data_IF_866660450841
#
_entry.id   IF_866660450841
#
_cell.length_a   1.000
_cell.length_b   1.000
_cell.length_c   1.000
_cell.angle_alpha   90.00
_cell.angle_beta   90.00
_cell.angle_gamma   90.00
#
_symmetry.space_group_name_H-M   'P 1'
#
loop_
_entity.id
_entity.type
_entity.pdbx_description
1 polymer ?
#
# COMPACT_ATOMS: atom_id res chain seq x y z
N UNK A 1 7.26 -16.81 6.16
CA UNK A 1 7.19 -16.46 4.90
C UNK A 1 8.22 -15.95 4.43
N UNK A 2 9.45 -16.43 3.36
CA UNK A 2 10.25 -15.83 3.12
C UNK A 2 9.35 -14.73 1.78
N UNK A 3 10.05 -13.60 1.86
CA UNK A 3 9.94 -12.64 0.71
C UNK A 3 10.32 -12.86 -0.64
N UNK A 4 10.70 -14.12 -1.13
CA UNK A 4 11.46 -14.65 -2.28
C UNK A 4 9.98 -15.50 -2.79
N UNK A 5 9.00 -15.78 -1.72
CA UNK A 5 7.80 -16.13 -2.48
C UNK A 5 6.82 -15.31 -2.95
N UNK A 6 6.54 -14.22 -2.38
CA UNK A 6 5.98 -13.17 -2.90
C UNK A 6 6.41 -12.65 -4.30
N UNK A 7 7.76 -12.13 -4.46
CA UNK A 7 7.91 -11.91 -6.01
C UNK A 7 7.07 -12.22 -6.70
N UNK A 8 6.87 -11.27 -7.64
CA UNK A 8 5.88 -11.21 -9.24
C UNK A 8 4.20 -11.70 -8.46
N UNK A 9 3.67 -11.27 -7.51
CA UNK A 9 2.66 -11.20 -6.89
C UNK A 9 1.65 -10.52 -8.20
N UNK A 10 1.97 -9.57 -8.48
CA UNK A 10 1.50 -8.69 -9.09
C UNK A 10 1.27 -9.19 -10.89
N UNK A 11 2.39 -9.76 -11.31
CA UNK A 11 2.24 -10.79 -12.24
C UNK A 11 1.13 -12.08 -12.36
N UNK A 12 1.10 -12.53 -11.42
CA UNK A 12 0.20 -13.39 -10.96
C UNK A 12 -1.19 -12.98 -10.60
N UNK A 13 -1.44 -11.89 -10.26
CA UNK A 13 -3.07 -11.11 -9.95
C UNK A 13 -3.42 -10.41 -11.36
N UNK A 14 -2.55 -10.03 -12.59
CA UNK A 14 -3.24 -9.95 -13.70
C UNK A 14 -4.21 -11.03 -14.25
N UNK A 15 -3.84 -11.99 -14.30
CA UNK A 15 -4.84 -13.16 -14.74
C UNK A 15 -5.88 -13.06 -14.20
N UNK A 16 -6.62 -12.01 -12.83
CA UNK A 16 -7.39 -12.16 -12.20
C UNK A 16 -8.37 -10.77 -12.64
N UNK A 17 -8.55 -10.38 -13.52
CA UNK A 17 -9.20 -8.91 -13.54
C UNK A 17 -10.57 -8.76 -12.92
N UNK A 18 -10.99 -7.65 -12.26
CA UNK A 18 -12.02 -7.47 -11.82
C UNK A 18 -13.23 -7.94 -13.53
N UNK A 19 -14.30 -8.00 -14.15
CA UNK A 19 -15.14 -8.53 -15.04
C UNK A 19 -15.88 -6.77 -15.45
N UNK A 20 -15.69 -5.90 -14.58
CA UNK A 20 -16.28 -4.25 -15.01
C UNK A 20 -15.51 -3.47 -13.96
N UNK A 21 -13.92 -3.53 -14.18
CA UNK A 21 -13.35 -2.15 -13.66
C UNK A 21 -14.16 -1.12 -13.23
N UNK A 22 -15.12 -0.32 -13.68
CA UNK A 22 -15.33 1.06 -13.08
C UNK A 22 -16.96 0.58 -12.44
N UNK A 23 -17.80 -0.44 -12.35
CA UNK A 23 -18.42 -0.28 -11.26
C UNK A 23 -17.96 -0.85 -10.05
N UNK A 24 -16.57 -0.84 -9.64
CA UNK A 24 -15.74 -0.96 -8.34
C UNK A 24 -15.55 0.63 -7.54
N UNK A 25 -16.33 0.79 -6.63
CA UNK A 25 -16.02 1.61 -5.75
C UNK A 25 -15.88 1.56 -4.52
N UNK A 26 -14.63 1.89 -3.89
CA UNK A 26 -14.00 2.00 -3.33
C UNK A 26 -14.40 2.66 -1.93
N UNK A 27 -14.75 1.97 -0.82
CA UNK A 27 -15.16 2.23 0.75
C UNK A 27 -13.67 2.54 1.15
N UNK A 28 -13.17 3.65 2.17
CA UNK A 28 -12.66 4.22 3.36
C UNK A 28 -12.09 2.85 4.06
N UNK A 29 -13.72 2.56 4.46
CA UNK A 29 -13.64 1.28 5.81
C UNK A 29 -13.32 -0.24 5.02
N UNK A 30 -13.17 -0.38 3.85
CA UNK A 30 -12.77 -1.52 3.08
C UNK A 30 -11.20 -1.70 2.88
N UNK A 31 -10.56 -0.33 3.01
CA UNK A 31 -8.88 0.28 2.99
C UNK A 31 -8.53 -0.52 3.66
N UNK A 32 -7.53 -1.76 3.45
CA UNK A 32 -6.66 -2.29 4.09
C UNK A 32 -4.75 -2.05 3.91
N UNK A 33 -4.73 -1.72 2.83
CA UNK A 33 -3.32 -1.11 2.64
C UNK A 33 -3.41 -0.09 1.11
N UNK A 34 -2.73 1.06 1.59
CA UNK A 34 -2.63 1.63 -0.31
C UNK A 34 -0.68 2.45 0.39
N UNK A 35 -0.48 2.22 -0.87
CA UNK A 35 1.13 2.98 -1.36
C UNK A 35 0.73 4.35 -2.35
N UNK A 36 1.07 5.50 -2.03
CA UNK A 36 1.02 6.78 -2.73
C UNK A 36 2.83 7.04 -2.68
N UNK A 37 3.56 7.63 -3.90
CA UNK A 37 4.25 8.38 -4.44
C UNK A 37 4.17 9.77 -4.05
N UNK A 38 5.15 10.70 -3.58
CA UNK A 38 5.37 12.08 -3.67
C UNK A 38 6.32 12.57 -4.29
N UNK A 39 6.51 12.96 -5.53
CA UNK A 39 7.89 13.54 -6.32
C UNK A 39 7.70 14.79 -6.49
N UNK A 40 8.56 15.76 -6.99
CA UNK A 40 8.34 17.14 -7.61
C UNK A 40 7.56 16.94 -8.89
N UNK A 41 7.74 16.20 -9.48
CA UNK A 41 6.62 16.31 -10.90
C UNK A 41 5.33 15.49 -10.81
N UNK A 42 5.29 14.56 -9.65
CA UNK A 42 3.92 14.31 -8.91
C UNK A 42 3.84 14.26 -7.94
N UNK A 43 3.62 14.65 -7.24
CA UNK A 43 2.96 15.27 -5.74
C UNK A 43 2.24 13.94 -5.03
N UNK A 44 1.46 13.93 -5.84
CA UNK A 44 0.36 12.73 -5.00
C UNK A 44 -0.01 11.26 -6.32
N UNK A 45 0.92 11.15 -6.52
CA UNK A 45 1.19 9.82 -7.69
C UNK A 45 0.75 8.61 -6.84
N UNK A 46 -0.20 8.11 -7.66
CA UNK A 46 -0.38 6.40 -6.76
C UNK A 46 0.27 6.01 -7.12
N UNK A 47 0.27 4.49 -6.75
CA UNK A 47 1.21 3.07 -6.80
C UNK A 47 0.17 1.93 -6.82
N UNK A 48 -0.82 1.50 -5.46
CA UNK A 48 -1.71 0.73 -5.28
C UNK A 48 -2.62 0.95 -4.18
N UNK A 49 -3.62 0.55 -4.12
CA UNK A 49 -4.54 0.20 -2.85
C UNK A 49 -4.58 -1.51 -3.05
N UNK A 50 -5.07 -2.00 -1.65
CA UNK A 50 -5.73 -3.25 -1.52
C UNK A 50 -7.07 -3.12 -0.57
N UNK A 51 -8.10 -3.39 -0.68
CA UNK A 51 -9.40 -3.08 0.13
C UNK A 51 -9.84 -4.38 0.03
N UNK A 52 -10.69 -4.84 1.41
CA UNK A 52 -11.36 -6.24 1.62
C UNK A 52 -12.73 -6.20 0.86
N UNK A 53 -12.98 -6.64 -0.06
CA UNK A 53 -14.18 -7.10 -0.36
C UNK A 53 -15.17 -8.14 0.17
N UNK A 54 -16.18 -8.55 0.33
CA UNK A 54 -16.99 -9.85 1.30
C UNK A 54 -17.75 -9.52 0.38
N UNK A 55 -17.56 -10.71 -0.57
CA UNK A 55 -18.87 -10.81 -1.61
C UNK A 55 -19.09 -12.35 -0.80
N UNK A 56 -20.74 -12.69 -1.46
CA UNK A 56 -21.27 -13.53 -0.92
C UNK A 56 -20.67 -15.26 -0.34
N UNK A 57 -20.09 -14.46 1.14
CA UNK A 57 -19.59 -15.23 2.32
C UNK A 57 -18.03 -15.89 1.47
N UNK A 58 -17.01 -15.13 0.56
CA UNK A 58 -16.04 -15.21 0.68
C UNK A 58 -15.42 -14.25 0.76
N UNK A 59 -14.14 -14.28 0.99
CA UNK A 59 -13.11 -13.44 1.76
C UNK A 59 -12.31 -13.00 0.33
N UNK A 60 -12.71 -12.14 -0.07
CA UNK A 60 -11.90 -11.40 -1.51
C UNK A 60 -11.42 -9.85 -1.51
N UNK A 61 -10.09 -9.64 -1.64
CA UNK A 61 -9.82 -8.20 -1.28
C UNK A 61 -9.70 -8.10 -3.36
N UNK A 62 -9.76 -6.79 -3.26
CA UNK A 62 -9.72 -6.10 -4.98
C UNK A 62 -8.25 -5.29 -4.52
N UNK A 63 -7.09 -5.41 -5.93
CA UNK A 63 -6.28 -4.68 -5.78
C UNK A 63 -6.54 -3.66 -6.47
N UNK A 64 -6.09 -2.15 -6.72
CA UNK A 64 -5.99 -1.15 -7.65
C UNK A 64 -4.76 -0.90 -7.89
N UNK A 65 -4.11 -1.51 -9.11
CA UNK A 65 -2.51 -1.04 -9.11
C UNK A 65 -2.18 0.71 -9.82
N UNK A 66 -1.21 0.78 -10.10
CA UNK A 66 -0.76 2.56 -10.58
C UNK A 66 -1.40 2.68 -11.93
N UNK A 67 -1.83 2.12 -12.79
CA UNK A 67 -2.51 1.98 -14.12
C UNK A 67 -3.59 1.76 -13.95
N UNK A 68 -5.10 1.64 -13.14
CA UNK A 68 -5.97 2.03 -12.68
C UNK A 68 -6.56 0.85 -12.72
N UNK A 69 -5.71 -0.51 -12.94
CA UNK A 69 -6.23 -1.67 -12.97
C UNK A 69 -6.93 -2.13 -12.00
N UNK A 70 -8.32 -3.04 -12.04
CA UNK A 70 -8.68 -3.35 -10.52
C UNK A 70 -8.63 -5.18 -10.89
N UNK A 71 -8.08 -5.67 -9.52
CA UNK A 71 -7.82 -6.79 -9.94
C UNK A 71 -8.27 -7.24 -8.82
N UNK A 72 -8.97 -9.13 -9.15
CA UNK A 72 -9.19 -9.87 -7.56
C UNK A 72 -8.52 -10.58 -7.44
N UNK A 73 -8.07 -10.80 -5.79
CA UNK A 73 -7.68 -11.72 -5.15
C UNK A 73 -8.02 -12.58 -4.17
N UNK A 74 -7.94 -13.78 -4.18
CA UNK A 74 -8.92 -14.43 -2.85
C UNK A 74 -8.29 -14.22 -1.56
N UNK A 75 -8.98 -14.67 -0.45
CA UNK A 75 -8.35 -14.49 0.76
C UNK A 75 -7.88 -15.37 1.41
N UNK A 76 -7.77 -16.86 0.44
CA UNK A 76 -6.76 -17.55 0.63
C UNK A 76 -5.15 -17.66 0.11
N UNK A 77 -5.27 -16.54 -1.02
CA UNK A 77 -3.94 -16.15 -1.53
C UNK A 77 -3.05 -16.16 -0.16
N UNK A 78 -1.30 -16.69 -0.98
CA UNK A 78 -0.58 -16.32 -0.47
C UNK A 78 0.27 -15.09 -0.43
N UNK A 79 -0.31 -14.30 -1.35
CA UNK A 79 0.59 -13.26 -1.66
C UNK A 79 -0.81 -12.01 -1.05
N UNK A 80 -1.90 -12.05 -1.17
CA UNK A 80 -2.20 -11.06 -0.34
C UNK A 80 -2.43 -11.55 1.28
N UNK A 81 -2.06 -12.28 1.82
CA UNK A 81 -1.96 -12.67 3.39
C UNK A 81 -0.36 -12.19 3.10
N UNK A 82 0.64 -12.71 2.89
CA UNK A 82 1.88 -12.18 2.64
C UNK A 82 2.09 -10.39 2.85
N UNK A 83 1.78 -9.88 2.07
CA UNK A 83 1.73 -8.57 1.72
C UNK A 83 1.34 -7.84 3.02
N UNK A 84 -0.31 -8.39 3.66
CA UNK A 84 -1.12 -7.74 4.23
C UNK A 84 0.10 -8.15 5.85
N UNK A 85 0.50 -9.19 5.73
CA UNK A 85 1.07 -9.58 6.91
C UNK A 85 2.31 -8.93 7.66
N UNK A 86 2.97 -8.54 6.10
CA UNK A 86 4.50 -7.37 5.83
C UNK A 86 3.83 -6.25 6.45
N UNK A 87 2.66 -5.58 6.22
CA UNK A 87 1.86 -4.08 6.11
C UNK A 87 2.07 -4.41 7.50
N UNK A 88 1.35 -5.41 8.15
CA UNK A 88 1.17 -5.42 9.98
C UNK A 88 1.83 -5.45 10.75
N UNK A 89 3.01 -6.06 10.22
CA UNK A 89 4.40 -5.89 11.04
C UNK A 89 4.83 -4.63 10.65
N UNK A 90 5.56 -3.93 9.45
CA UNK A 90 5.85 -2.73 8.94
C UNK A 90 5.39 -1.46 10.39
N UNK A 91 3.39 -1.54 10.48
CA UNK A 91 2.98 -0.83 11.14
C UNK A 91 3.12 -0.95 12.39
N UNK A 92 3.68 -2.44 12.59
CA UNK A 92 3.87 -2.15 14.50
C UNK A 92 5.51 -1.59 14.80
N UNK A 93 6.30 -1.40 13.92
CA UNK A 93 7.34 -0.59 14.05
C UNK A 93 7.15 0.75 14.96
N UNK A 94 8.14 1.40 15.46
CA UNK A 94 7.95 3.01 16.03
C UNK A 94 8.44 3.75 14.69
N UNK A 95 7.62 4.87 14.77
CA UNK A 95 8.25 5.71 14.16
C UNK A 95 9.44 6.26 13.68
N UNK A 96 10.09 6.71 13.06
CA UNK A 96 10.98 6.66 12.34
C UNK A 96 12.04 7.82 12.64
N UNK A 97 10.93 9.20 13.06
CA UNK A 97 11.67 9.65 14.05
C UNK A 97 12.47 10.98 12.87
N UNK A 98 12.85 10.56 12.00
CA UNK A 98 13.59 11.85 10.65
C UNK A 98 12.52 12.67 10.10
N UNK A 99 13.03 13.80 9.96
CA UNK A 99 12.40 14.41 9.04
C UNK A 99 11.31 13.70 8.02
N UNK A 100 9.75 14.75 8.31
CA UNK A 100 8.65 14.30 8.05
C UNK A 100 7.90 12.69 8.19
N UNK A 101 8.74 12.33 9.62
CA UNK A 101 8.06 11.31 10.08
C UNK A 101 8.44 9.96 9.29
N UNK A 102 10.07 10.38 8.20
CA UNK A 102 10.27 9.32 7.43
C UNK A 102 11.27 8.19 7.36
N UNK A 103 11.14 7.17 6.73
CA UNK A 103 13.14 6.57 6.44
C UNK A 103 14.17 7.08 5.92
N UNK A 104 14.81 8.02 6.10
CA UNK A 104 15.85 8.73 5.24
C UNK A 104 16.98 7.54 4.63
N UNK A 105 17.19 6.81 3.49
CA UNK A 105 17.89 6.35 2.76
C UNK A 105 19.04 7.41 2.34
N UNK A 106 20.26 7.14 2.36
CA UNK A 106 21.61 7.96 1.87
C UNK A 106 21.74 7.57 0.45
N UNK A 107 21.84 9.03 0.14
CA UNK A 107 21.82 9.09 -1.24
C UNK A 107 22.91 10.16 -1.37
N UNK A 108 23.61 10.43 -2.93
CA UNK A 108 24.42 11.28 -3.27
C UNK A 108 23.56 12.95 -3.57
N UNK A 109 22.68 12.36 -4.21
CA UNK A 109 21.81 13.24 -4.89
C UNK A 109 20.38 14.02 -3.83
N UNK A 110 19.98 15.19 -4.04
CA UNK A 110 18.67 15.56 -3.56
C UNK A 110 17.55 15.31 -4.73
N UNK A 111 16.12 15.31 -4.35
CA UNK A 111 15.57 15.24 -5.26
C UNK A 111 14.86 14.20 -5.19
N UNK A 112 14.84 13.31 -4.36
CA UNK A 112 14.55 12.09 -4.18
C UNK A 112 12.76 11.27 -3.90
N UNK A 113 12.03 10.48 -4.43
CA UNK A 113 10.61 10.04 -4.21
C UNK A 113 10.50 9.61 -2.82
N UNK A 114 9.27 10.17 -1.83
CA UNK A 114 9.07 10.01 -0.78
C UNK A 114 8.11 8.85 -1.55
N UNK A 115 8.07 7.79 -0.93
CA UNK A 115 6.62 6.23 -0.91
C UNK A 115 6.47 6.38 0.58
N UNK A 116 5.03 6.54 0.58
CA UNK A 116 4.08 6.70 1.57
C UNK A 116 2.77 5.69 1.03
N UNK A 117 3.46 4.34 2.36
CA UNK A 117 2.96 3.34 3.05
C UNK A 117 1.10 3.93 4.15
N UNK A 118 0.34 4.05 3.57
CA UNK A 118 -0.95 3.67 4.70
C UNK A 118 -1.32 2.46 4.84
N UNK A 119 -1.33 2.16 6.16
CA UNK A 119 -2.14 0.46 6.41
C UNK A 119 -2.74 1.29 7.55
N UNK A 120 -3.94 0.03 7.45
CA UNK A 120 -5.02 -0.03 8.42
C UNK A 120 -4.71 -0.49 9.49
N UNK A 121 -5.60 0.58 10.83
CA UNK A 121 -4.95 -0.09 12.28
C UNK A 121 -6.31 -0.68 12.39
N UNK A 122 -6.01 -1.67 13.24
CA UNK A 122 -7.40 -2.95 13.59
C UNK A 122 -7.51 -3.55 12.38
N UNK A 123 -8.91 -4.49 13.21
CA UNK A 123 -9.39 -5.67 12.50
C UNK A 123 -10.52 -5.09 11.82
N UNK A 124 -10.69 -5.64 10.40
CA UNK A 124 -12.26 -5.13 10.15
C UNK A 124 -12.97 -6.74 10.18
N UNK A 125 -12.15 -7.69 10.22
CA UNK A 125 -12.54 -8.61 10.44
C UNK A 125 -13.10 -9.01 12.00
N UNK A 126 -14.58 -9.29 12.15
CA UNK A 126 -15.56 -9.20 13.23
C UNK A 126 -16.60 -7.99 13.43
N UNK A 127 -16.74 -7.21 12.40
CA UNK A 127 -17.25 -6.29 13.01
C UNK A 127 -18.89 -6.20 11.91
N UNK A 128 -20.07 -6.60 12.98
CA UNK A 128 -21.34 -6.41 11.93
C UNK A 128 -21.85 -5.29 10.95
N UNK A 129 -22.24 -5.70 10.02
CA UNK A 129 -22.81 -3.88 8.83
C UNK A 129 -23.25 -3.42 9.62
N UNK A 130 -23.91 -3.18 10.64
CA UNK A 130 -24.67 -2.15 11.39
C UNK A 130 -23.13 -1.29 11.89
N UNK A 131 -22.13 -1.74 12.13
CA UNK A 131 -20.80 -0.93 12.31
C UNK A 131 -19.93 -0.43 11.78
N UNK A 132 -20.59 -0.62 10.32
CA UNK A 132 -19.86 0.09 8.97
C UNK A 132 -20.94 0.94 8.34
N UNK A 133 -21.71 0.86 8.63
CA UNK A 133 -23.06 2.36 8.46
C UNK A 133 -22.76 3.42 9.66
N UNK A 134 -22.54 2.54 11.05
CA UNK A 134 -22.11 3.67 11.93
C UNK A 134 -21.03 4.33 12.71
N UNK A 135 -19.81 3.55 11.91
CA UNK A 135 -18.62 4.05 12.81
C UNK A 135 -18.30 4.47 11.89
N UNK A 136 -17.34 5.47 12.50
CA UNK A 136 -16.31 6.27 11.55
C UNK A 136 -15.09 5.55 11.24
N UNK A 137 -14.51 6.79 10.48
CA UNK A 137 -13.00 6.34 9.63
C UNK A 137 -12.09 5.60 10.29
N UNK A 138 -10.99 4.27 8.91
CA UNK A 138 -10.64 3.67 10.04
C UNK A 138 -9.64 4.25 10.15
N UNK A 139 -8.78 4.63 11.76
CA UNK A 139 -7.58 4.94 11.81
C UNK A 139 -6.87 4.36 10.69
N UNK A 140 -5.88 5.06 9.60
CA UNK A 140 -4.56 4.35 9.28
C UNK A 140 -3.33 4.86 9.73
N UNK A 141 -2.45 3.88 9.74
CA UNK A 141 -1.16 4.58 10.18
C UNK A 141 -0.19 4.61 8.96
N UNK A 142 0.40 5.97 8.78
CA UNK A 142 1.65 6.11 7.68
C UNK A 142 3.22 5.40 8.13
N UNK A 143 3.67 5.06 7.13
CA UNK A 143 5.23 5.12 7.35
C UNK A 143 5.42 5.29 6.10
N UNK A 144 6.39 6.06 5.83
CA UNK A 144 7.24 6.72 5.02
C UNK A 144 8.83 6.41 4.56
N UNK A 145 9.48 6.22 3.37
CA UNK A 145 10.42 6.25 2.69
C UNK A 145 10.60 7.28 1.61
N UNK A 146 11.74 7.81 2.12
CA UNK A 146 12.50 8.59 1.60
C UNK A 146 13.48 8.08 0.42
N UNK A 147 13.82 8.43 -1.04
CA UNK A 147 14.51 7.41 -1.70
C UNK A 147 14.74 6.19 -1.66
N UNK A 148 13.59 5.55 -1.63
CA UNK A 148 13.45 3.90 -1.67
C UNK A 148 14.68 3.34 -3.28
N UNK A 149 15.27 2.61 -3.23
CA UNK A 149 15.80 1.96 -4.32
C UNK A 149 16.48 0.71 -4.02
N UNK A 150 15.96 0.03 -5.16
CA UNK A 150 16.28 -1.53 -5.38
C UNK A 150 17.91 -1.77 -4.44
N UNK A 151 18.39 -2.43 -3.61
CA UNK A 151 19.67 -2.53 -3.60
C UNK A 151 20.15 -1.17 -2.31
N UNK A 152 19.72 -0.43 -2.26
CA UNK A 152 20.12 0.57 -0.92
C UNK A 152 19.38 0.53 -0.06
N UNK A 153 19.74 0.19 1.28
CA UNK A 153 19.54 0.63 2.71
C UNK A 153 19.90 1.51 3.54
N UNK A 154 21.00 1.48 3.42
CA UNK A 154 22.28 2.39 4.98
C UNK A 154 21.00 3.70 5.18
N UNK A 155 20.85 3.96 6.02
CA UNK A 155 20.56 5.14 6.20
C UNK A 155 20.56 6.71 6.14
N UNK A 156 20.51 7.22 6.43
CA UNK A 156 21.43 8.91 6.15
C UNK A 156 21.91 9.00 7.47
N UNK A 157 20.49 8.69 8.67
CA UNK A 157 20.62 8.87 10.13
C UNK A 157 20.46 7.49 10.94
N UNK A 158 20.86 7.18 12.22
CA UNK A 158 20.47 6.26 12.36
C UNK A 158 19.35 6.53 13.67
N UNK A 159 18.37 5.68 13.35
CA UNK A 159 17.17 5.59 13.85
C UNK A 159 16.83 4.87 14.53
N UNK A 160 16.21 4.69 15.98
CA UNK A 160 16.68 3.60 16.65
C UNK A 160 17.28 2.52 16.87
N UNK A 161 18.75 2.73 17.13
CA UNK A 161 19.81 1.69 16.32
C UNK A 161 20.01 1.31 15.01
N UNK A 162 18.99 1.41 14.57
CA UNK A 162 19.23 0.60 13.00
C UNK A 162 20.28 2.20 12.01
N UNK A 163 21.14 1.45 11.33
CA UNK A 163 21.62 1.96 10.09
C UNK A 163 21.35 1.70 8.78
N UNK A 164 20.79 0.79 8.57
CA UNK A 164 19.87 0.09 7.80
C UNK A 164 18.59 0.41 7.79
N UNK A 165 17.67 0.10 6.81
CA UNK A 165 16.66 0.12 6.40
C UNK A 165 15.81 -1.31 7.14
N UNK A 166 15.22 -1.18 7.83
CA UNK A 166 14.50 -2.35 8.83
C UNK A 166 13.90 -3.36 7.59
N UNK A 167 14.27 -4.59 7.07
CA UNK A 167 14.87 -5.92 6.14
C UNK A 167 12.82 -6.09 5.90
N UNK A 168 11.66 -5.62 6.82
CA UNK A 168 10.84 -5.91 6.80
C UNK A 168 10.10 -4.59 5.54
N UNK A 169 10.23 -3.16 5.83
CA UNK A 169 10.28 -2.19 5.53
C UNK A 169 10.68 -1.90 3.81
N UNK A 170 11.93 -2.94 4.16
CA UNK A 170 12.67 -2.82 2.56
C UNK A 170 11.97 -4.14 1.79
N UNK A 171 11.58 -5.16 2.39
CA UNK A 171 10.60 -6.27 1.74
C UNK A 171 9.79 -5.76 0.93
N UNK A 172 8.48 -4.99 2.01
CA UNK A 172 7.52 -4.73 1.38
C UNK A 172 7.25 -3.74 0.22
N UNK A 173 8.61 -2.32 0.89
CA UNK A 173 7.91 -1.46 -0.14
C UNK A 173 8.48 -1.73 -1.59
N UNK A 174 9.25 -2.81 -1.68
CA UNK A 174 9.90 -3.23 -3.19
C UNK A 174 8.96 -4.52 -3.86
N UNK A 175 7.91 -4.50 -3.22
CA UNK A 175 7.29 -6.14 -3.67
C UNK A 175 5.84 -5.16 -3.96
N UNK A 176 5.33 -4.10 -3.00
CA UNK A 176 4.47 -2.71 -3.61
C UNK A 176 4.41 -2.21 -4.76
N UNK A 177 6.21 -1.99 -4.98
CA UNK A 177 6.12 -0.79 -6.07
C UNK A 177 5.91 -2.50 -7.69
N UNK A 178 5.85 -3.57 -7.29
CA UNK A 178 5.65 -4.30 -8.50
C UNK A 178 4.24 -3.84 -9.31
N UNK A 179 3.36 -3.37 -8.11
CA UNK A 179 2.00 -2.37 -8.95
C UNK A 179 1.91 -1.15 -9.52
N UNK A 180 3.81 -0.95 -10.01
CA UNK A 180 4.05 0.28 -10.90
C UNK A 180 4.35 -0.09 -11.91
N UNK A 181 4.72 -1.73 -12.21
CA UNK A 181 5.43 -2.27 -13.57
C UNK A 181 4.14 -2.50 -14.55
N UNK A 182 4.04 -2.76 -15.78
CA UNK A 182 3.69 -3.39 -17.12
C UNK A 182 3.22 -1.92 -17.84
N UNK A 183 3.03 -2.91 -18.80
CA UNK A 183 2.66 -2.17 -20.29
C UNK A 183 0.92 -1.56 -19.70
N UNK A 184 0.66 -0.76 -20.60
CA UNK A 184 -0.60 -0.53 -20.69
C UNK A 184 -1.03 1.23 -20.46
N UNK A 185 -2.22 1.49 -20.42
CA UNK A 185 -3.07 2.85 -20.74
C UNK A 185 -3.59 3.08 -18.78
N UNK A 186 -3.33 4.10 -18.29
CA UNK A 186 -3.74 4.45 -17.12
C UNK A 186 -5.44 5.20 -17.38
N UNK A 187 -5.86 3.81 -16.60
CA UNK A 187 -7.74 4.58 -16.29
C UNK A 187 -7.18 5.67 -15.00
N UNK A 188 -7.35 6.71 -15.40
CA UNK A 188 -7.33 7.96 -14.78
C UNK A 188 -8.69 7.89 -13.42
N UNK A 189 -9.82 7.40 -14.22
CA UNK A 189 -11.15 7.37 -13.83
C UNK A 189 -10.98 6.57 -11.97
N UNK A 190 -10.50 5.59 -12.46
CA UNK A 190 -10.35 4.61 -11.49
C UNK A 190 -9.43 4.91 -10.50
N UNK A 191 -8.25 5.68 -11.00
CA UNK A 191 -7.75 6.43 -9.45
C UNK A 191 -7.82 7.22 -9.21
N UNK A 192 -8.45 8.03 -9.93
CA UNK A 192 -8.99 9.32 -8.84
C UNK A 192 -9.99 9.45 -7.87
N UNK A 193 -10.73 7.90 -8.42
CA UNK A 193 -11.96 7.52 -7.46
C UNK A 193 -11.23 6.73 -5.89
N UNK A 194 -10.08 5.97 -5.90
CA UNK A 194 -8.76 5.74 -5.38
C UNK A 194 -8.37 6.65 -4.12
N UNK A 195 -8.37 7.53 -4.96
CA UNK A 195 -7.36 8.87 -4.14
C UNK A 195 -8.26 10.00 -3.64
N UNK A 196 -9.51 9.92 -3.89
CA UNK A 196 -10.31 10.48 -3.15
C UNK A 196 -11.11 9.72 -2.12
N UNK A 197 -10.90 8.49 -1.80
CA UNK A 197 -11.00 7.78 -0.57
C UNK A 197 -9.55 8.34 0.33
N UNK A 198 -8.47 8.27 -0.17
CA UNK A 198 -7.09 8.18 0.46
C UNK A 198 -6.79 10.21 0.81
N UNK A 199 -7.40 10.97 0.07
CA UNK A 199 -6.96 11.91 0.51
C UNK A 199 -7.91 12.59 1.63
N UNK A 200 -9.10 12.25 1.52
CA UNK A 200 -9.99 12.27 3.05
C UNK A 200 -9.16 12.04 4.18
N UNK A 201 -7.74 11.76 4.35
CA UNK A 201 -6.65 11.26 5.37
C UNK A 201 -5.62 11.97 5.31
N UNK A 202 -5.30 12.97 4.66
CA UNK A 202 -4.24 13.99 4.54
C UNK A 202 -4.40 14.92 5.35
N UNK A 203 -5.96 15.40 5.39
CA UNK A 203 -6.08 16.85 6.09
C UNK A 203 -6.79 16.46 7.81
N UNK A 204 -6.54 15.54 8.32
CA UNK A 204 -6.82 14.83 9.58
C UNK A 204 -5.04 14.81 10.47
#
# INVERSE_FOLDING_TARGET
>A
MSSKKLKGWHTRTLAYPHPDPHSFTPLQADLELAMLSSSLEDPDGFVLAIFSSKDDGNDQYVVVDALGRVLLLPGTSTDIKGLLGLGRKVSGLPPPGGPGNSWTISHKGTCQTVLKLLFASGSSRGRCWLNRLFMGKRKLKATSVYGYRQGMTKLTMKINGCTHLPDMIYKLFGLLLEGYQGPGTVDRFVIDRVKGVLQYLNHL
#
